data_IF_109862922445
#
_entry.id   IF_109862922445
#
_cell.length_a   1.000
_cell.length_b   1.000
_cell.length_c   1.000
_cell.angle_alpha   90.00
_cell.angle_beta   90.00
_cell.angle_gamma   90.00
#
_symmetry.space_group_name_H-M   'P 1'
#
loop_
_entity.id
_entity.type
_entity.pdbx_description
1 polymer ?
#
# COMPACT_ATOMS: atom_id res chain seq x y z
N UNK A 1 13.07 15.83 17.61
CA UNK A 1 13.61 13.87 17.97
C UNK A 1 12.62 13.35 18.59
N UNK A 2 11.54 13.73 18.83
CA UNK A 2 10.26 13.38 19.11
C UNK A 2 9.40 13.43 17.21
N UNK A 3 9.59 14.78 16.85
CA UNK A 3 8.87 14.83 15.49
C UNK A 3 8.93 14.35 14.22
N UNK A 4 10.53 13.42 14.38
CA UNK A 4 11.17 13.11 13.28
C UNK A 4 10.85 11.37 12.57
N UNK A 5 10.47 10.70 14.06
CA UNK A 5 9.68 9.17 13.97
C UNK A 5 7.79 9.08 13.43
N UNK A 6 7.47 9.92 13.54
CA UNK A 6 5.80 10.49 13.49
C UNK A 6 6.32 10.29 11.54
N UNK A 7 7.04 10.95 11.37
CA UNK A 7 7.48 10.69 9.63
C UNK A 7 7.57 9.83 9.00
N UNK A 8 8.34 8.81 9.71
CA UNK A 8 8.51 7.65 9.42
C UNK A 8 7.58 6.25 9.11
N UNK A 9 6.31 6.33 9.82
CA UNK A 9 5.60 5.40 9.99
C UNK A 9 4.91 5.15 8.57
N UNK A 10 4.92 4.02 8.15
CA UNK A 10 4.58 3.94 6.58
C UNK A 10 2.96 3.91 7.07
N UNK A 11 1.88 4.19 5.90
CA UNK A 11 0.32 4.06 5.84
C UNK A 11 -0.35 2.33 5.61
N UNK A 12 -0.57 1.70 6.56
CA UNK A 12 -0.73 0.18 6.68
C UNK A 12 -2.52 0.04 5.83
N UNK A 13 -2.58 -0.46 5.19
CA UNK A 13 -4.36 -0.95 5.43
C UNK A 13 -4.49 -2.18 4.98
N UNK A 14 -5.63 -3.06 5.59
CA UNK A 14 -5.40 -4.41 5.85
C UNK A 14 -7.16 -4.94 4.61
N UNK A 15 -6.92 -5.72 3.89
CA UNK A 15 -7.79 -6.02 2.91
C UNK A 15 -7.97 -7.44 3.53
N UNK A 16 -9.25 -7.91 2.76
CA UNK A 16 -10.16 -9.39 3.35
C UNK A 16 -10.74 -9.66 1.80
N UNK A 17 -10.66 -10.78 1.79
CA UNK A 17 -11.47 -11.66 0.07
C UNK A 17 -12.34 -12.23 0.64
N UNK A 18 -11.76 -13.12 1.94
CA UNK A 18 -12.52 -14.02 2.37
C UNK A 18 -11.80 -14.37 3.52
N UNK A 19 -12.38 -15.62 4.74
CA UNK A 19 -11.58 -15.79 5.89
C UNK A 19 -9.90 -16.44 5.66
N UNK A 20 -9.55 -16.73 4.60
CA UNK A 20 -8.63 -17.44 4.52
C UNK A 20 -7.37 -16.76 3.44
N UNK A 21 -8.32 -15.66 2.72
CA UNK A 21 -7.36 -14.81 1.88
C UNK A 21 -7.44 -12.99 2.27
N UNK A 22 -6.45 -12.80 3.17
CA UNK A 22 -6.24 -11.58 3.24
C UNK A 22 -4.81 -10.84 2.94
N UNK A 23 -4.61 -10.01 2.86
CA UNK A 23 -3.35 -9.19 2.78
C UNK A 23 -3.21 -8.09 3.23
N UNK A 24 -2.00 -7.06 3.35
CA UNK A 24 -1.75 -6.33 3.75
C UNK A 24 -0.68 -5.07 2.56
N UNK A 25 -1.43 -3.64 2.69
CA UNK A 25 -0.71 -2.73 1.72
C UNK A 25 0.06 -2.19 2.43
N UNK A 26 1.37 -1.59 2.21
CA UNK A 26 2.58 -0.94 3.26
C UNK A 26 2.94 -0.02 2.13
N UNK A 27 2.07 0.95 2.42
CA UNK A 27 2.52 2.11 1.26
C UNK A 27 3.64 3.55 2.14
N UNK A 28 4.54 3.45 1.49
CA UNK A 28 5.57 4.35 1.99
C UNK A 28 5.05 5.84 1.58
N UNK A 29 5.30 6.65 2.52
CA UNK A 29 4.50 8.17 2.29
C UNK A 29 4.98 8.91 0.96
N UNK A 30 6.65 8.87 0.44
CA UNK A 30 6.63 9.72 -0.62
C UNK A 30 6.03 9.31 -2.24
N UNK A 31 5.85 7.81 -1.65
CA UNK A 31 4.89 7.03 -2.86
C UNK A 31 3.38 7.70 -3.02
N UNK A 32 2.56 8.06 -1.72
CA UNK A 32 1.52 8.55 -1.94
C UNK A 32 1.91 9.66 -1.95
N UNK A 33 2.76 10.42 -1.52
CA UNK A 33 3.13 12.14 -2.14
C UNK A 33 2.75 12.39 -3.96
N UNK A 34 3.85 10.86 -4.23
CA UNK A 34 3.99 10.82 -6.12
C UNK A 34 2.63 11.13 -6.65
N UNK A 35 2.13 9.94 -5.96
CA UNK A 35 0.62 9.39 -6.40
C UNK A 35 -0.72 10.66 -6.17
N UNK A 36 -0.17 11.85 -5.46
CA UNK A 36 -1.02 12.67 -5.48
C UNK A 36 -2.12 12.65 -4.47
N UNK A 37 -1.92 11.53 -3.22
CA UNK A 37 -2.65 10.69 -2.21
C UNK A 37 -2.52 12.01 -1.04
N UNK A 38 -1.66 11.92 -0.52
CA UNK A 38 -1.56 12.93 0.63
C UNK A 38 -0.97 14.17 -0.22
N UNK A 39 -1.76 15.25 0.75
CA UNK A 39 -1.74 16.46 0.83
C UNK A 39 -0.31 17.53 0.81
N UNK A 40 -0.21 17.96 -0.31
CA UNK A 40 1.21 18.83 -0.24
C UNK A 40 1.01 20.33 -0.21
N UNK A 41 2.55 21.34 -0.91
CA UNK A 41 2.23 22.63 -1.50
C UNK A 41 1.67 22.45 -2.43
N UNK A 42 1.35 21.66 -3.27
CA UNK A 42 0.85 21.46 -4.27
C UNK A 42 -0.16 21.21 -4.67
N UNK A 43 -0.78 20.54 -3.80
CA UNK A 43 -1.78 19.23 -4.36
C UNK A 43 -2.76 19.12 -2.83
N UNK A 44 -4.02 19.48 -3.05
CA UNK A 44 -4.94 19.10 -2.00
C UNK A 44 -4.89 17.64 -1.66
N UNK A 45 -4.37 16.84 -2.02
CA UNK A 45 -4.37 15.10 -1.82
C UNK A 45 -6.08 14.88 -2.11
N UNK A 46 -5.94 13.56 -1.52
CA UNK A 46 -7.26 12.68 -1.78
C UNK A 46 -7.96 12.02 -0.58
N UNK A 47 -8.88 12.38 -0.04
CA UNK A 47 -9.43 11.68 1.02
C UNK A 47 -10.36 10.28 1.21
N UNK A 48 -9.71 9.88 -0.11
CA UNK A 48 -9.93 8.30 -0.03
C UNK A 48 -9.30 7.74 -1.10
N UNK A 49 -8.52 6.82 -1.11
CA UNK A 49 -8.31 5.23 -2.59
C UNK A 49 -8.92 4.64 -2.36
N UNK A 50 -9.20 3.98 -3.59
CA UNK A 50 -8.91 2.56 -3.46
C UNK A 50 -7.65 1.40 -4.04
N UNK A 51 -8.03 0.06 -3.22
CA UNK A 51 -6.70 -0.12 -3.36
C UNK A 51 -7.08 -1.59 -4.08
N UNK A 52 -6.60 -2.08 -4.87
CA UNK A 52 -6.49 -3.21 -5.85
C UNK A 52 -5.75 -4.39 -5.56
N UNK A 53 -5.74 -5.28 -5.06
CA UNK A 53 -5.27 -6.57 -4.48
C UNK A 53 -4.54 -7.39 -5.28
N UNK A 54 -3.61 -8.43 -5.46
CA UNK A 54 -3.26 -9.31 -6.61
C UNK A 54 -4.46 -9.91 -7.15
N UNK A 55 -5.17 -10.35 -6.31
CA UNK A 55 -6.48 -11.49 -6.82
C UNK A 55 -7.26 -10.29 -7.23
N UNK A 56 -7.69 -9.13 -7.34
CA UNK A 56 -8.12 -8.56 -7.44
C UNK A 56 -7.96 -8.40 -9.58
N UNK A 57 -8.64 -8.58 -10.40
CA UNK A 57 -8.91 -8.04 -11.92
C UNK A 57 -9.64 -6.77 -12.67
N UNK A 58 -9.04 -5.75 -11.71
CA UNK A 58 -9.89 -4.37 -12.82
C UNK A 58 -10.20 -4.25 -14.34
N UNK A 59 -11.25 -3.99 -14.48
CA UNK A 59 -11.49 -4.03 -16.41
C UNK A 59 -11.10 -2.30 -16.84
N UNK A 60 -11.29 -1.47 -16.05
CA UNK A 60 -11.20 -0.30 -16.39
C UNK A 60 -9.44 -0.09 -16.35
N UNK A 61 -9.03 0.39 -17.75
CA UNK A 61 -7.65 0.69 -17.61
C UNK A 61 -7.13 1.39 -16.63
N UNK A 62 -7.65 3.24 -15.34
CA UNK A 62 -7.58 3.41 -14.64
C UNK A 62 -7.18 3.01 -13.61
N UNK A 63 -7.84 1.93 -13.43
CA UNK A 63 -8.07 1.07 -12.12
C UNK A 63 -7.16 -0.02 -12.28
N UNK A 64 -6.18 -0.39 -13.56
CA UNK A 64 -5.22 -1.31 -14.20
C UNK A 64 -4.08 -0.66 -13.64
N UNK A 65 -4.43 0.68 -14.19
CA UNK A 65 -2.97 1.77 -13.85
C UNK A 65 -2.58 1.66 -12.56
N UNK A 66 -4.20 1.75 -11.74
CA UNK A 66 -3.80 2.04 -10.06
C UNK A 66 -3.39 0.80 -9.42
N UNK A 67 -3.79 -0.31 -9.88
CA UNK A 67 -3.32 -1.85 -9.39
C UNK A 67 -2.03 -1.47 -9.63
N UNK A 68 -1.23 -1.55 -10.70
CA UNK A 68 -0.02 -1.84 -11.36
C UNK A 68 0.92 -1.07 -10.58
N UNK A 69 1.09 0.36 -9.87
CA UNK A 69 1.71 1.03 -9.19
C UNK A 69 1.57 0.68 -7.47
N UNK A 70 0.45 -0.14 -7.18
CA UNK A 70 -0.31 -0.25 -6.11
C UNK A 70 0.34 -1.90 -5.87
N UNK A 71 0.84 -2.87 -6.43
CA UNK A 71 0.62 -4.10 -6.13
C UNK A 71 2.62 -4.54 -5.55
N UNK A 72 3.43 -3.46 -5.91
CA UNK A 72 4.28 -3.54 -5.42
C UNK A 72 4.43 -3.39 -3.91
N UNK A 73 3.88 -2.75 -3.05
CA UNK A 73 3.42 -2.82 -1.75
C UNK A 73 2.30 -3.54 -0.85
N UNK A 74 2.19 -4.39 -1.44
CA UNK A 74 1.09 -5.28 -1.24
C UNK A 74 1.55 -6.73 -1.31
N UNK A 75 0.97 -7.25 0.34
CA UNK A 75 1.41 -8.41 0.94
C UNK A 75 0.38 -9.44 1.13
N UNK A 76 0.13 -10.36 0.19
CA UNK A 76 -0.28 -11.04 1.15
C UNK A 76 0.12 -12.26 1.79
N UNK A 77 -0.92 -11.90 2.67
CA UNK A 77 -0.83 -12.75 4.51
C UNK A 77 -1.48 -14.04 4.23
N UNK A 78 -2.16 -14.50 3.58
CA UNK A 78 -3.08 -16.12 2.90
C UNK A 78 -2.05 -16.93 3.30
N UNK A 79 -0.23 -16.82 2.70
CA UNK A 79 0.77 -17.19 2.00
C UNK A 79 1.98 -17.51 3.52
N UNK A 80 1.99 -17.83 5.09
CA UNK A 80 2.93 -17.45 5.47
C UNK A 80 4.52 -18.44 4.98
N UNK A 81 5.30 -17.49 4.60
CA UNK A 81 6.88 -18.65 4.19
C UNK A 81 7.86 -17.41 4.02
N UNK A 82 8.73 -17.83 4.12
CA UNK A 82 10.20 -17.05 4.26
C UNK A 82 9.74 -15.67 3.93
N UNK A 83 9.85 -16.07 2.41
CA UNK A 83 10.31 -14.87 1.01
C UNK A 83 8.95 -13.30 1.56
N UNK A 84 7.87 -14.08 2.42
CA UNK A 84 6.78 -12.57 2.86
C UNK A 84 7.38 -12.05 3.69
N UNK A 85 8.02 -12.91 5.00
CA UNK A 85 8.61 -12.14 6.09
C UNK A 85 9.83 -10.85 5.89
N UNK A 86 10.82 -11.36 5.14
CA UNK A 86 11.73 -10.71 4.31
C UNK A 86 10.72 -9.34 3.52
N UNK A 87 9.70 -9.61 2.63
CA UNK A 87 8.80 -8.49 1.97
C UNK A 87 8.27 -7.51 3.23
N UNK A 88 8.16 -7.96 4.15
CA UNK A 88 7.41 -7.45 5.19
C UNK A 88 8.46 -6.27 5.94
N UNK A 89 9.40 -6.79 6.15
CA UNK A 89 10.76 -6.59 6.76
C UNK A 89 11.24 -5.43 5.78
N UNK A 90 11.15 -5.45 4.51
CA UNK A 90 12.21 -4.20 3.62
C UNK A 90 10.45 -3.37 3.55
N UNK A 91 9.53 -3.52 3.66
CA UNK A 91 8.15 -2.39 3.28
C UNK A 91 8.39 -1.54 4.55
N UNK A 92 8.53 -2.17 5.84
CA UNK A 92 8.25 -1.32 7.06
C UNK A 92 9.54 -0.60 7.33
N UNK A 93 10.69 -0.76 6.70
CA UNK A 93 12.07 -0.38 6.86
C UNK A 93 12.31 0.92 5.98
N UNK A 94 11.41 1.15 4.74
CA UNK A 94 11.26 2.50 3.71
C UNK A 94 10.59 3.25 4.77
#
# INVERSE_FOLDING_TARGET
>A
MLSDRIGKIPSTLKTFKNENEFGQFVFPKDILLKQNILRSASTKGKMAIRVYPSWDSPSSKQAMKTQKWQLPYFVDMSILNQTLLEKVIELYSL
#
